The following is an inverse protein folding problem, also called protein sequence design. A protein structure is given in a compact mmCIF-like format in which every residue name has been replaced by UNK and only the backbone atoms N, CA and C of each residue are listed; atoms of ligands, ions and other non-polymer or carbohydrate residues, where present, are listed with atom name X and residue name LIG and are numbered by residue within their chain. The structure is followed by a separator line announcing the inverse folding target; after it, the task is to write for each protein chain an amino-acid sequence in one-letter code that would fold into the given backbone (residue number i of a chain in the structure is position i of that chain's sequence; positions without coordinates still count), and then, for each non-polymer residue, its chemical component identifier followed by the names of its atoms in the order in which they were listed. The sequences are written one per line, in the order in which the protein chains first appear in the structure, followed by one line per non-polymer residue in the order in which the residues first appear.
data_IF_667307596509
#
_entry.id   IF_667307596509
#
_cell.length_a   1.000
_cell.length_b   1.000
_cell.length_c   1.000
_cell.angle_alpha   90.00
_cell.angle_beta   90.00
_cell.angle_gamma   90.00
#
_symmetry.space_group_name_H-M   'P 1'
#
loop_
_entity.id
_entity.type
_entity.pdbx_description
1 polymer ?
#
# COMPACT_ATOMS: atom_id res chain seq x y z
N UNK A 1 -16.07 -18.49 11.01
CA UNK A 1 -16.54 -17.22 11.97
C UNK A 1 -15.98 -16.07 11.06
N UNK A 2 -15.17 -15.80 10.32
CA UNK A 2 -14.90 -14.28 10.07
C UNK A 2 -16.46 -14.10 8.89
N UNK A 3 -17.25 -14.93 8.16
CA UNK A 3 -18.34 -14.90 7.49
C UNK A 3 -19.61 -14.16 8.21
N UNK A 4 -19.66 -14.51 9.44
CA UNK A 4 -20.47 -13.77 10.25
C UNK A 4 -20.13 -12.73 10.60
N UNK A 5 -19.14 -12.19 11.26
CA UNK A 5 -18.32 -11.00 11.55
C UNK A 5 -18.67 -10.19 10.35
N UNK A 6 -18.05 -10.52 8.71
CA UNK A 6 -18.43 -9.77 8.43
C UNK A 6 -19.85 -9.28 7.29
N UNK A 7 -20.76 -10.42 7.84
CA UNK A 7 -22.17 -9.85 7.58
C UNK A 7 -22.59 -8.70 8.33
N UNK A 8 -22.27 -8.94 9.60
CA UNK A 8 -22.63 -7.65 10.91
C UNK A 8 -21.37 -6.32 10.42
N UNK A 9 -20.58 -6.16 10.13
CA UNK A 9 -19.36 -5.24 9.72
C UNK A 9 -20.08 -5.07 8.17
N UNK A 10 -20.63 -5.63 6.88
CA UNK A 10 -21.29 -5.22 5.79
C UNK A 10 -22.51 -4.85 5.79
N UNK A 11 -22.97 -4.79 7.28
CA UNK A 11 -24.35 -3.71 7.31
C UNK A 11 -24.30 -2.16 8.11
N UNK A 12 -22.84 -2.19 8.11
CA UNK A 12 -22.40 -0.49 8.54
C UNK A 12 -21.86 -0.09 7.40
N UNK A 13 -22.17 1.38 7.60
CA UNK A 13 -21.28 2.07 6.43
C UNK A 13 -19.51 1.73 6.22
N UNK A 14 -19.68 1.86 4.73
CA UNK A 14 -18.01 1.42 4.78
C UNK A 14 -16.85 1.96 5.84
N UNK A 15 -16.59 2.98 5.75
CA UNK A 15 -16.10 3.79 6.78
C UNK A 15 -16.55 3.93 8.07
N UNK A 16 -17.60 3.93 8.65
CA UNK A 16 -17.81 3.55 9.87
C UNK A 16 -17.24 1.79 10.14
N UNK A 17 -17.21 0.83 9.33
CA UNK A 17 -17.12 -0.09 9.54
C UNK A 17 -15.34 -0.41 9.84
N UNK A 18 -14.42 0.30 9.05
CA UNK A 18 -13.34 0.73 9.06
C UNK A 18 -12.53 0.95 10.29
N UNK A 19 -13.68 2.37 10.91
CA UNK A 19 -13.08 3.19 12.11
C UNK A 19 -13.11 2.14 13.09
N UNK A 20 -14.07 1.41 13.45
CA UNK A 20 -14.54 0.26 14.37
C UNK A 20 -13.56 -1.08 14.24
N UNK A 21 -13.18 -1.43 13.47
CA UNK A 21 -12.31 -2.37 12.93
C UNK A 21 -10.75 -1.82 13.63
N UNK A 22 -10.83 -1.07 12.80
CA UNK A 22 -9.04 0.04 13.34
C UNK A 22 -8.92 0.13 15.18
N UNK A 23 -9.96 0.62 15.63
CA UNK A 23 -10.25 1.01 16.80
C UNK A 23 -10.06 -0.40 17.58
N UNK A 24 -10.55 -1.50 16.98
CA UNK A 24 -10.83 -2.93 17.91
C UNK A 24 -9.48 -3.68 17.84
N UNK A 25 -8.92 -3.65 16.70
CA UNK A 25 -7.43 -3.64 16.58
C UNK A 25 -6.70 -3.15 17.48
N UNK A 26 -6.28 -1.79 17.19
CA UNK A 26 -5.70 -0.86 18.41
C UNK A 26 -5.84 -1.26 20.24
N UNK A 27 -6.98 -1.75 20.33
CA UNK A 27 -7.09 -2.43 22.03
C UNK A 27 -6.78 -3.39 21.41
N UNK A 28 -6.77 -4.48 21.02
CA UNK A 28 -6.53 -5.62 20.75
C UNK A 28 -4.76 -6.03 20.55
N UNK A 29 -4.45 -4.91 19.99
CA UNK A 29 -2.85 -4.86 19.95
C UNK A 29 -1.83 -4.49 21.15
N UNK A 30 -2.65 -3.73 22.23
CA UNK A 30 -2.05 -3.40 23.38
C UNK A 30 -2.19 -4.06 24.63
N UNK A 31 -1.21 -4.69 25.07
CA UNK A 31 -1.23 -5.10 26.25
C UNK A 31 -2.03 -6.77 26.51
N UNK A 32 -2.20 -7.75 27.72
CA UNK A 32 -2.62 -9.12 27.61
C UNK A 32 -3.11 -9.56 26.16
N UNK A 33 -4.55 -8.73 26.03
CA UNK A 33 -4.79 -9.06 24.32
C UNK A 33 -4.53 -9.13 23.15
N UNK A 34 -2.79 -8.13 23.09
CA UNK A 34 -2.20 -9.40 21.96
C UNK A 34 -1.77 -10.44 21.69
N UNK A 35 -1.31 -11.43 23.37
CA UNK A 35 -1.18 -12.70 23.05
C UNK A 35 -2.46 -13.24 22.59
N UNK A 36 -3.80 -13.38 23.33
CA UNK A 36 -4.50 -14.05 22.79
C UNK A 36 -4.99 -13.85 21.34
N UNK A 37 -4.85 -12.35 20.47
CA UNK A 37 -5.15 -12.35 19.47
C UNK A 37 -4.23 -13.32 18.46
N UNK A 38 -2.68 -13.09 18.95
CA UNK A 38 -1.57 -13.74 18.29
C UNK A 38 -1.88 -15.34 18.46
N UNK A 39 -2.33 -15.87 19.23
CA UNK A 39 -2.54 -17.25 19.34
C UNK A 39 -4.20 -17.42 18.54
N UNK A 40 -5.34 -17.00 18.32
CA UNK A 40 -6.34 -16.65 17.28
C UNK A 40 -6.16 -16.66 16.33
N UNK A 41 -5.25 -15.97 16.03
CA UNK A 41 -5.11 -15.28 14.57
C UNK A 41 -3.45 -16.27 14.12
N UNK A 42 -2.98 -17.60 15.13
CA UNK A 42 -2.29 -18.07 14.67
C UNK A 42 -1.53 -18.52 13.32
N UNK A 43 -0.18 -17.33 12.72
CA UNK A 43 -0.32 -17.66 11.36
C UNK A 43 0.90 -18.78 11.52
N UNK A 44 1.49 -19.61 10.16
CA UNK A 44 2.94 -20.45 10.13
C UNK A 44 3.48 -19.52 10.09
N UNK A 45 4.76 -19.89 10.24
CA UNK A 45 6.00 -19.26 9.97
C UNK A 45 6.09 -19.50 8.55
N UNK A 46 5.96 -18.27 7.66
CA UNK A 46 6.20 -18.40 6.04
C UNK A 46 7.82 -18.50 5.62
N UNK A 47 8.14 -18.61 4.07
CA UNK A 47 9.38 -18.66 3.76
C UNK A 47 10.17 -17.56 4.11
N UNK A 48 11.03 -16.79 4.50
CA UNK A 48 11.69 -15.82 4.49
C UNK A 48 12.43 -15.30 2.77
N UNK A 49 11.69 -13.84 2.35
CA UNK A 49 12.60 -13.03 1.12
C UNK A 49 13.40 -12.13 1.21
N UNK A 50 14.75 -11.87 0.43
CA UNK A 50 15.57 -10.90 0.76
C UNK A 50 15.02 -10.18 -0.80
N UNK A 51 14.33 -9.03 -0.59
CA UNK A 51 14.07 -7.90 -1.02
C UNK A 51 14.66 -6.27 -1.12
N UNK A 52 15.33 -5.42 -1.55
CA UNK A 52 15.64 -4.32 -1.49
C UNK A 52 17.01 -4.07 -0.62
N UNK A 53 17.70 -5.24 -0.07
CA UNK A 53 18.29 -5.26 1.04
C UNK A 53 17.58 -5.88 1.83
N UNK A 54 16.53 -6.23 2.83
CA UNK A 54 16.04 -6.50 3.45
C UNK A 54 15.07 -7.93 3.75
N UNK A 55 15.12 -8.19 4.47
CA UNK A 55 14.79 -9.72 4.75
C UNK A 55 13.35 -10.01 5.82
N UNK A 56 12.77 -10.48 4.61
CA UNK A 56 11.12 -10.20 5.11
C UNK A 56 10.60 -11.76 5.50
N UNK A 57 10.22 -11.92 6.73
CA UNK A 57 9.92 -13.13 6.88
C UNK A 57 8.84 -13.85 6.45
N UNK A 58 7.86 -13.71 5.65
CA UNK A 58 7.36 -13.68 4.71
C UNK A 58 7.18 -12.66 3.59
N UNK A 59 6.39 -12.92 2.39
CA UNK A 59 6.31 -12.36 0.97
C UNK A 59 4.85 -11.37 1.14
N UNK A 60 4.26 -11.58 2.21
CA UNK A 60 3.41 -11.26 2.52
C UNK A 60 2.88 -10.03 3.19
N UNK A 61 2.61 -8.98 2.58
CA UNK A 61 2.16 -7.73 3.67
C UNK A 61 0.73 -7.18 2.97
N UNK A 62 0.60 -5.92 4.43
CA UNK A 62 -0.68 -5.11 4.61
C UNK A 62 -0.33 -4.20 3.64
N UNK A 63 -1.21 -3.54 2.41
CA UNK A 63 -0.85 -2.20 1.68
C UNK A 63 -1.41 -0.89 2.39
N UNK A 64 -0.69 -0.59 2.49
CA UNK A 64 -1.03 1.57 2.69
C UNK A 64 -2.74 2.14 2.78
N UNK A 65 -3.11 2.41 3.38
CA UNK A 65 -4.58 2.54 3.31
C UNK A 65 -5.58 2.03 4.53
N UNK A 66 -4.84 0.90 4.88
CA UNK A 66 -5.39 0.29 5.86
C UNK A 66 -5.46 0.49 7.16
N UNK A 67 -4.08 1.04 7.71
CA UNK A 67 -3.46 1.81 8.70
C UNK A 67 -2.75 2.90 8.02
N UNK A 68 -3.76 4.14 8.06
CA UNK A 68 -3.52 5.46 7.34
C UNK A 68 -2.41 6.05 8.43
N UNK A 69 -2.39 5.79 9.75
CA UNK A 69 -1.85 6.37 10.92
C UNK A 69 -1.11 6.00 11.64
N UNK A 70 -0.93 4.94 11.56
CA UNK A 70 -0.15 3.66 12.14
C UNK A 70 -0.58 3.32 13.86
N UNK A 71 -2.30 3.48 13.81
CA UNK A 71 -2.49 3.20 14.84
C UNK A 71 -2.86 1.86 15.47
N UNK A 72 -2.71 1.06 14.47
CA UNK A 72 -2.36 -0.51 14.66
C UNK A 72 -2.06 -1.33 14.02
N UNK A 73 -0.45 -0.83 14.15
CA UNK A 73 0.81 -1.86 13.39
C UNK A 73 0.53 -3.19 14.14
N UNK A 74 0.82 -3.44 15.53
CA UNK A 74 0.83 -4.57 16.14
C UNK A 74 -0.31 -5.51 16.00
N UNK A 75 -1.66 -4.85 15.83
CA UNK A 75 -2.91 -5.88 15.54
C UNK A 75 -3.00 -6.59 14.31
N UNK A 76 -2.34 -5.45 13.34
CA UNK A 76 -2.28 -6.29 12.08
C UNK A 76 -0.57 -7.28 12.00
N UNK A 77 0.00 -6.74 13.06
CA UNK A 77 1.24 -8.06 12.79
C UNK A 77 0.61 -9.34 13.41
N UNK A 78 -0.55 -9.18 14.58
CA UNK A 78 -0.82 -10.57 15.30
C UNK A 78 -1.03 -11.24 13.39
N UNK A 79 -1.66 -10.85 12.71
CA UNK A 79 -1.70 -11.85 11.52
C UNK A 79 -1.43 -12.02 10.48
N UNK A 80 -0.08 -11.94 11.17
CA UNK A 80 0.97 -12.97 10.54
C UNK A 80 1.86 -12.29 9.09
N UNK A 81 1.18 -11.32 8.84
CA UNK A 81 1.96 -10.09 8.05
C UNK A 81 3.40 -10.28 8.02
N UNK A 82 4.48 -10.07 6.88
CA UNK A 82 5.89 -10.30 6.78
C UNK A 82 6.35 -8.57 6.89
N UNK A 83 5.34 -8.28 6.15
CA UNK A 83 5.56 -6.74 6.82
C UNK A 83 3.93 -5.86 6.22
N UNK A 84 4.64 -4.51 6.90
CA UNK A 84 2.76 -3.82 7.05
C UNK A 84 3.46 -1.91 6.08
N UNK A 85 2.70 -1.37 5.23
CA UNK A 85 2.61 -0.21 4.60
C UNK A 85 1.79 0.25 5.87
N UNK A 86 2.05 1.46 6.55
CA UNK A 86 1.38 2.28 7.01
C UNK A 86 1.46 3.55 6.22
N UNK A 87 -0.05 4.52 6.13
CA UNK A 87 -0.37 6.02 5.62
C UNK A 87 -1.13 5.62 4.15
N UNK A 88 -1.15 6.30 2.92
CA UNK A 88 -0.56 7.44 3.00
C UNK A 88 -0.38 8.46 3.61
N UNK A 89 0.55 9.36 4.41
CA UNK A 89 0.59 9.98 5.55
C UNK A 89 1.50 11.27 4.16
N UNK A 90 1.07 12.40 4.51
CA UNK A 90 1.31 13.88 4.31
C UNK A 90 1.66 14.71 5.27
N UNK A 91 2.74 15.92 4.77
CA UNK A 91 3.72 16.98 5.69
C UNK A 91 2.26 17.10 6.99
N UNK A 92 1.60 17.74 6.22
CA UNK A 92 0.41 17.93 7.17
C UNK A 92 -0.73 16.88 7.49
N UNK A 93 -1.83 17.12 8.35
CA UNK A 93 -2.51 16.59 8.97
C UNK A 93 -3.76 16.83 7.52
N UNK A 94 -4.69 16.39 6.84
CA UNK A 94 -5.96 16.31 5.98
C UNK A 94 -7.33 15.89 6.52
N UNK A 95 -8.07 16.07 6.39
CA UNK A 95 -9.31 15.71 6.25
C UNK A 95 -9.59 14.41 5.29
N UNK A 96 -8.87 14.50 4.39
CA UNK A 96 -9.32 14.12 2.83
C UNK A 96 -10.61 14.60 1.86
N UNK A 97 -11.34 13.68 0.89
CA UNK A 97 -12.57 14.28 0.13
C UNK A 97 -13.82 14.13 1.46
N UNK A 98 -14.58 14.94 0.91
CA UNK A 98 -15.94 14.81 1.68
C UNK A 98 -16.29 13.33 1.35
N UNK A 99 -17.75 13.41 2.46
CA UNK A 99 -17.80 11.67 3.08
C UNK A 99 -19.26 11.69 2.24
N UNK A 100 -20.18 10.72 1.74
CA UNK A 100 -19.01 9.58 1.54
C UNK A 100 -18.27 8.96 0.64
N UNK A 101 -17.39 8.20 1.17
CA UNK A 101 -16.13 7.71 -0.02
C UNK A 101 -15.58 7.00 -0.11
N UNK A 102 -16.54 5.83 0.38
CA UNK A 102 -16.14 4.70 0.57
C UNK A 102 -17.06 3.79 -0.06
N UNK A 103 -17.19 2.87 -1.07
CA UNK A 103 -18.32 2.00 -1.68
C UNK A 103 -18.03 0.74 -1.72
N UNK A 104 -18.95 0.02 -1.19
CA UNK A 104 -18.22 -1.74 -1.60
C UNK A 104 -19.39 -2.31 -2.76
N UNK A 105 -18.83 -2.71 -3.68
CA UNK A 105 -19.36 -3.84 -4.78
C UNK A 105 -19.43 -5.03 -4.55
N UNK A 106 -20.16 -5.53 -3.34
CA UNK A 106 -20.01 -6.84 -3.19
C UNK A 106 -20.32 -8.12 -3.38
N UNK A 107 -21.01 -7.86 -5.37
CA UNK A 107 -21.02 -8.77 -5.80
C UNK A 107 -19.46 -9.47 -6.27
N UNK A 108 -18.44 -8.41 -6.67
CA UNK A 108 -17.61 -8.83 -7.35
C UNK A 108 -16.37 -8.27 -6.51
N UNK A 109 -16.76 -8.25 -4.87
CA UNK A 109 -15.64 -8.26 -3.99
C UNK A 109 -14.98 -7.41 -4.25
N UNK A 110 -15.34 -5.68 -4.65
CA UNK A 110 -15.21 -4.75 -4.99
C UNK A 110 -15.24 -3.57 -3.95
N UNK A 111 -14.35 -2.91 -4.30
CA UNK A 111 -14.35 -1.36 -3.41
C UNK A 111 -14.08 0.02 -3.69
N UNK A 112 -14.87 0.95 -4.33
CA UNK A 112 -14.59 1.91 -4.65
C UNK A 112 -14.33 3.21 -3.52
N UNK A 113 -13.29 3.71 -3.53
CA UNK A 113 -12.79 4.28 -2.82
C UNK A 113 -12.37 6.23 -3.52
N UNK A 114 -12.68 7.18 -2.72
CA UNK A 114 -12.22 8.88 -2.81
C UNK A 114 -11.82 8.88 -1.47
N UNK A 115 -10.42 8.57 -0.81
CA UNK A 115 -10.18 9.12 0.78
C UNK A 115 -9.76 10.37 0.75
N UNK A 116 -8.93 10.98 -0.60
CA UNK A 116 -7.90 12.03 -0.56
C UNK A 116 -6.97 11.77 0.23
N UNK A 117 -6.38 11.12 0.84
CA UNK A 117 -5.41 10.93 1.83
C UNK A 117 -5.80 11.40 3.05
N UNK A 118 -6.67 11.08 3.64
CA UNK A 118 -7.04 11.50 4.71
C UNK A 118 -6.16 10.94 6.10
N UNK A 119 -5.43 11.79 6.82
CA UNK A 119 -4.47 11.53 7.45
C UNK A 119 -4.28 13.01 8.90
N UNK A 120 -3.42 12.19 10.01
CA UNK A 120 -3.33 13.23 10.92
C UNK A 120 -1.68 13.79 10.50
N UNK A 121 -0.97 13.71 9.65
CA UNK A 121 0.14 14.26 9.23
C UNK A 121 1.43 13.15 9.64
N UNK A 122 2.59 13.56 9.08
CA UNK A 122 4.00 12.72 9.21
C UNK A 122 4.27 12.49 10.58
N UNK A 123 4.45 13.92 11.57
CA UNK A 123 4.85 13.72 12.50
C UNK A 123 3.91 12.44 13.75
N UNK A 124 2.58 12.95 13.29
CA UNK A 124 1.58 11.66 13.91
C UNK A 124 1.96 10.40 13.90
N UNK A 125 1.83 10.08 12.45
CA UNK A 125 2.62 8.48 12.24
C UNK A 125 3.92 7.95 12.45
N UNK A 126 5.34 8.93 12.41
CA UNK A 126 6.06 8.57 12.84
C UNK A 126 6.13 8.17 14.84
N UNK A 127 5.26 9.19 15.53
CA UNK A 127 5.26 9.12 17.14
C UNK A 127 4.28 7.37 17.21
N UNK A 128 3.77 7.17 16.18
CA UNK A 128 3.02 5.79 16.29
C UNK A 128 3.58 4.63 15.53
N UNK A 129 4.54 4.71 14.86
CA UNK A 129 5.95 3.74 14.02
C UNK A 129 6.86 3.53 16.01
N UNK A 130 7.06 4.49 16.04
CA UNK A 130 8.15 4.29 17.33
C UNK A 130 7.55 3.57 18.50
N UNK A 131 6.21 3.57 19.00
CA UNK A 131 5.71 3.13 20.02
C UNK A 131 5.19 1.09 19.10
N UNK A 132 5.46 1.22 17.82
CA UNK A 132 5.01 0.18 17.45
C UNK A 132 5.73 -1.43 18.01
N UNK A 133 5.41 -2.39 18.40
CA UNK A 133 6.29 -3.67 18.55
C UNK A 133 6.02 -5.28 17.66
N UNK A 134 5.82 -4.30 16.39
CA UNK A 134 6.02 -5.14 15.24
C UNK A 134 7.32 -5.99 14.99
N UNK A 135 7.68 -7.03 14.90
CA UNK A 135 8.99 -7.28 14.71
C UNK A 135 9.38 -7.62 13.12
N UNK A 136 8.02 -7.41 12.56
CA UNK A 136 8.60 -7.47 10.79
C UNK A 136 8.79 -5.99 10.25
N UNK A 137 9.01 -6.12 8.76
CA UNK A 137 9.67 -4.91 8.30
C UNK A 137 8.19 -4.01 7.73
N UNK A 138 8.92 -2.54 8.75
CA UNK A 138 7.96 -1.45 8.48
C UNK A 138 7.92 -0.45 6.99
N UNK A 139 7.37 -0.78 6.53
CA UNK A 139 7.37 1.07 5.20
C UNK A 139 6.56 1.80 5.79
N UNK A 140 6.79 2.93 5.37
CA UNK A 140 6.06 4.32 5.36
C UNK A 140 5.76 4.70 3.67
N UNK A 141 4.57 4.77 3.93
CA UNK A 141 4.30 5.28 2.30
C UNK A 141 3.86 6.71 2.43
N UNK A 142 4.39 7.47 1.58
CA UNK A 142 4.28 9.23 1.80
C UNK A 142 3.48 9.83 0.67
N UNK A 143 2.81 11.02 0.89
CA UNK A 143 2.29 11.47 -0.28
C UNK A 143 2.38 12.97 -0.22
N UNK A 144 1.58 13.43 -1.17
CA UNK A 144 1.62 15.43 -1.14
C UNK A 144 0.00 15.93 -0.05
N UNK A 145 0.39 16.71 0.50
CA UNK A 145 -0.73 17.08 0.98
C UNK A 145 -1.83 18.01 -0.48
N UNK A 146 -3.24 18.10 -0.19
CA UNK A 146 -4.36 17.91 -1.70
C UNK A 146 -4.10 19.30 -1.60
N UNK A 147 -3.70 20.28 -0.90
CA UNK A 147 -3.49 21.79 -0.72
C UNK A 147 -2.46 22.40 -1.54
N UNK A 148 -1.39 21.77 -1.76
CA UNK A 148 0.05 21.84 -2.10
C UNK A 148 -0.42 21.86 -3.16
N UNK A 149 0.33 22.86 -4.33
CA UNK A 149 0.32 22.81 -6.10
C UNK A 149 1.15 22.02 -6.43
N UNK A 150 1.20 21.12 -7.81
CA UNK A 150 2.15 20.47 -8.56
C UNK A 150 3.40 20.61 -8.71
N UNK A 151 3.82 22.05 -8.57
CA UNK A 151 4.89 22.18 -9.01
C UNK A 151 5.80 22.36 -7.76
N UNK A 152 4.98 22.77 -6.40
CA UNK A 152 5.54 22.37 -4.75
C UNK A 152 5.22 21.08 -4.67
N UNK A 153 4.36 19.92 -5.51
CA UNK A 153 4.61 19.20 -4.10
C UNK A 153 5.91 18.07 -4.33
N UNK A 154 6.66 18.29 -5.09
CA UNK A 154 8.14 17.45 -4.38
C UNK A 154 8.44 17.85 -2.82
N UNK A 155 8.27 19.18 -2.63
CA UNK A 155 8.38 19.49 -1.28
C UNK A 155 8.14 18.73 -0.07
N UNK A 156 6.94 18.31 -0.65
CA UNK A 156 5.83 17.84 0.47
C UNK A 156 6.41 16.55 0.73
N UNK A 157 7.26 15.60 -0.55
CA UNK A 157 7.87 14.48 -0.37
C UNK A 157 8.84 14.63 0.17
N UNK A 158 9.63 15.51 0.05
CA UNK A 158 11.36 15.86 0.76
C UNK A 158 11.38 15.61 2.36
N UNK A 159 10.11 16.69 2.44
CA UNK A 159 9.82 16.54 4.11
C UNK A 159 9.15 15.56 4.96
N UNK A 160 8.53 14.32 4.41
CA UNK A 160 8.09 13.42 5.14
C UNK A 160 8.99 12.43 4.54
N UNK A 161 9.73 12.22 3.21
CA UNK A 161 11.44 12.01 3.28
C UNK A 161 12.09 11.75 4.78
N UNK A 162 12.64 12.87 4.88
CA UNK A 162 13.88 13.67 6.23
C UNK A 162 12.92 13.10 7.36
N UNK A 163 10.70 13.14 7.75
CA UNK A 163 10.75 12.99 9.14
C UNK A 163 10.62 11.21 8.98
N UNK A 164 10.19 10.52 8.60
CA UNK A 164 10.36 9.05 8.13
C UNK A 164 11.79 8.29 8.24
N UNK A 165 12.57 8.82 7.38
CA UNK A 165 13.75 8.20 7.16
C UNK A 165 14.27 7.52 8.52
N UNK A 166 14.25 7.80 9.19
CA UNK A 166 15.34 6.90 10.53
C UNK A 166 14.25 5.91 11.18
N UNK A 167 13.13 6.08 10.80
CA UNK A 167 11.61 4.96 11.55
C UNK A 167 11.23 4.12 10.46
N UNK A 168 11.11 3.72 9.16
CA UNK A 168 11.18 2.81 8.24
C UNK A 168 12.15 1.87 7.85
N UNK A 169 11.59 0.68 7.33
CA UNK A 169 12.55 0.11 7.23
C UNK A 169 12.41 0.02 5.41
N UNK A 170 11.56 0.66 4.99
CA UNK A 170 11.60 1.41 3.46
C UNK A 170 10.72 2.20 3.41
N UNK A 171 10.64 3.02 2.52
CA UNK A 171 9.61 4.17 2.12
C UNK A 171 8.83 4.29 0.88
N UNK A 172 7.69 4.36 0.68
CA UNK A 172 7.25 4.42 -0.68
C UNK A 172 6.70 5.63 -1.12
N UNK A 173 6.90 6.13 -2.10
CA UNK A 173 6.33 7.06 -3.08
C UNK A 173 5.47 7.56 -3.75
N UNK A 174 4.33 7.84 -3.25
CA UNK A 174 2.91 7.22 -3.57
C UNK A 174 2.45 8.58 -4.73
N UNK A 175 2.51 8.44 -5.86
CA UNK A 175 2.54 9.35 -7.06
C UNK A 175 1.22 8.75 -7.73
N UNK A 176 0.59 7.63 -7.57
CA UNK A 176 -0.71 7.45 -8.20
C UNK A 176 -2.01 7.04 -7.78
N UNK A 177 -2.61 8.13 -6.75
CA UNK A 177 -4.22 7.84 -6.21
C UNK A 177 -4.46 8.70 -7.17
N UNK A 178 -5.93 8.67 -7.34
CA UNK A 178 -6.37 9.29 -8.74
C UNK A 178 -7.68 10.20 -7.89
N UNK A 179 -7.45 10.18 -6.30
CA UNK A 179 -8.29 10.61 -5.72
C UNK A 179 -7.59 12.12 -4.89
N UNK A 180 -6.23 12.73 -5.22
CA UNK A 180 -5.96 13.64 -5.02
C UNK A 180 -5.56 14.40 -6.49
N UNK A 181 -5.87 15.64 -6.32
CA UNK A 181 -6.03 16.53 -7.74
C UNK A 181 -4.44 16.56 -8.31
N UNK A 182 -3.97 16.17 -9.37
CA UNK A 182 -3.09 16.52 -10.38
C UNK A 182 -2.07 15.25 -9.80
N UNK A 183 -1.96 14.53 -8.90
CA UNK A 183 -0.80 13.83 -8.39
C UNK A 183 -0.06 12.67 -9.01
N UNK A 184 -0.96 12.43 -10.29
CA UNK A 184 -0.85 10.93 -11.36
C UNK A 184 0.23 12.14 -12.44
N UNK A 185 0.09 13.31 -12.77
CA UNK A 185 0.78 14.01 -13.44
C UNK A 185 2.47 13.83 -12.96
N UNK A 186 2.87 13.26 -11.49
CA UNK A 186 4.06 13.24 -10.90
C UNK A 186 4.68 12.12 -11.49
N UNK A 187 3.82 10.85 -12.02
CA UNK A 187 4.46 9.86 -13.25
C UNK A 187 4.79 9.88 -14.56
N UNK A 188 5.12 11.24 -14.80
CA UNK A 188 5.64 11.28 -16.09
C UNK A 188 6.42 12.44 -16.42
N UNK A 189 7.07 12.77 -17.33
CA UNK A 189 7.69 13.69 -17.80
C UNK A 189 8.63 14.43 -17.02
N UNK A 190 9.16 15.88 -16.62
CA UNK A 190 10.41 16.06 -16.07
C UNK A 190 9.58 16.19 -14.71
N UNK A 191 8.30 16.45 -14.31
CA UNK A 191 7.82 16.40 -13.15
C UNK A 191 8.40 14.69 -12.59
N UNK A 192 8.61 14.01 -12.57
CA UNK A 192 8.62 12.75 -12.17
C UNK A 192 10.33 12.51 -12.05
N UNK A 193 10.98 12.56 -13.39
CA UNK A 193 12.59 12.83 -13.20
C UNK A 193 12.88 13.74 -12.46
N UNK A 194 12.17 14.66 -12.45
CA UNK A 194 13.09 15.75 -10.88
C UNK A 194 12.80 15.51 -9.48
N UNK A 195 11.51 14.69 -9.34
CA UNK A 195 10.84 14.01 -8.11
C UNK A 195 11.82 12.83 -8.06
N UNK A 196 12.28 12.10 -8.60
CA UNK A 196 12.78 10.52 -8.46
C UNK A 196 15.02 11.60 -8.26
N UNK A 197 14.91 12.31 -9.34
CA UNK A 197 16.47 13.04 -8.76
C UNK A 197 16.48 13.78 -7.33
N UNK A 198 15.82 14.50 -7.31
CA UNK A 198 15.27 15.11 -5.99
C UNK A 198 15.48 14.21 -4.21
N UNK A 199 14.12 13.14 -4.95
CA UNK A 199 14.31 11.51 -3.72
C UNK A 199 15.81 10.88 -3.57
N UNK A 200 16.42 10.85 -4.86
CA UNK A 200 17.68 9.92 -4.51
C UNK A 200 18.86 11.03 -4.23
N UNK A 201 19.02 11.87 -4.47
CA UNK A 201 20.24 12.79 -3.50
C UNK A 201 19.50 12.65 -2.07
N UNK A 202 18.24 13.18 -1.65
CA UNK A 202 18.20 13.58 0.11
C UNK A 202 18.41 11.93 0.27
N UNK A 203 17.66 10.56 -0.43
CA UNK A 203 18.26 9.10 0.18
C UNK A 203 19.65 9.08 0.27
N UNK A 204 20.64 9.70 -0.33
CA UNK A 204 21.87 9.46 -0.06
C UNK A 204 22.12 10.43 1.02
N UNK A 205 22.29 11.51 0.83
CA UNK A 205 22.45 12.33 2.43
C UNK A 205 21.81 12.03 3.74
N UNK A 206 20.43 11.37 3.72
CA UNK A 206 19.79 10.88 5.10
C UNK A 206 20.68 9.41 5.53
N UNK A 207 21.09 8.91 4.24
CA UNK A 207 21.95 7.47 4.87
C UNK A 207 23.11 7.81 5.35
N UNK A 208 23.91 8.72 5.14
CA UNK A 208 24.94 9.35 5.07
C UNK A 208 25.20 9.59 6.95
N UNK A 209 23.82 10.47 7.30
CA UNK A 209 23.41 10.84 8.10
C UNK A 209 22.92 10.21 9.33
N UNK A 210 22.28 8.66 8.85
CA UNK A 210 21.90 8.52 10.19
C UNK A 210 22.62 6.71 9.68
N UNK A 211 23.69 6.84 9.26
CA UNK A 211 24.50 5.14 8.77
C UNK A 211 23.44 4.37 8.69
N UNK A 212 22.28 4.34 7.70
CA UNK A 212 21.49 3.33 7.56
C UNK A 212 21.09 3.75 5.96
N UNK A 213 21.23 2.89 4.94
CA UNK A 213 20.31 2.67 4.23
C UNK A 213 18.39 2.16 3.59
N UNK A 214 17.84 3.00 3.83
CA UNK A 214 16.34 2.95 3.86
C UNK A 214 15.86 3.24 2.25
N UNK A 215 15.57 1.60 1.28
CA UNK A 215 15.04 1.67 0.34
C UNK A 215 14.01 2.61 -0.02
N UNK A 216 13.74 2.96 -1.45
CA UNK A 216 12.75 3.92 -1.72
C UNK A 216 11.87 2.89 -2.64
N UNK A 217 10.58 2.43 -2.78
CA UNK A 217 9.96 2.17 -3.66
C UNK A 217 8.98 3.27 -4.70
N UNK A 218 8.69 3.00 -5.69
CA UNK A 218 7.70 4.39 -6.30
C UNK A 218 5.93 3.31 -6.36
N UNK A 219 5.40 4.07 -6.02
CA UNK A 219 3.91 3.21 -6.15
C UNK A 219 2.95 3.62 -7.69
N UNK A 220 3.27 3.31 -8.68
CA UNK A 220 2.22 3.87 -10.04
C UNK A 220 0.94 3.06 -9.95
N UNK A 221 0.25 3.87 -11.14
CA UNK A 221 -1.50 3.53 -11.46
C UNK A 221 -1.27 1.93 -12.01
N UNK A 222 -2.41 1.69 -12.26
CA UNK A 222 -3.07 1.06 -13.16
C UNK A 222 -3.22 1.14 -14.51
N UNK A 223 -3.20 2.78 -14.95
CA UNK A 223 -4.27 3.39 -15.92
C UNK A 223 -2.82 3.46 -16.26
N UNK A 224 -2.06 3.05 -17.09
CA UNK A 224 -0.79 3.39 -18.11
C UNK A 224 -0.86 2.62 -19.19
N UNK A 225 -0.68 3.17 -20.17
CA UNK A 225 -0.41 3.11 -21.84
C UNK A 225 0.80 1.83 -21.89
N UNK A 226 1.14 1.44 -22.57
CA UNK A 226 2.55 1.05 -22.93
C UNK A 226 3.61 1.90 -23.10
N UNK A 227 3.62 3.11 -23.67
CA UNK A 227 3.91 3.76 -24.03
C UNK A 227 5.06 4.48 -22.57
N UNK A 228 4.32 4.62 -21.86
CA UNK A 228 3.58 5.51 -20.08
C UNK A 228 4.34 4.68 -19.31
N UNK A 229 4.06 3.27 -19.31
CA UNK A 229 5.01 2.22 -18.52
C UNK A 229 6.35 1.77 -18.44
N UNK A 230 6.42 1.82 -20.34
CA UNK A 230 8.07 1.66 -20.63
C UNK A 230 8.81 3.46 -20.05
N UNK A 231 8.36 4.29 -20.19
CA UNK A 231 9.19 5.46 -19.45
C UNK A 231 9.32 5.55 -18.43
N UNK A 232 7.86 4.92 -17.71
CA UNK A 232 8.32 4.73 -16.31
C UNK A 232 9.43 3.62 -15.68
N UNK A 233 9.31 2.77 -16.34
CA UNK A 233 10.08 1.79 -16.42
C UNK A 233 11.55 2.29 -16.57
N UNK A 234 11.99 2.88 -17.80
CA UNK A 234 13.25 3.71 -17.75
C UNK A 234 13.95 4.47 -17.35
N UNK A 235 12.71 5.80 -17.05
CA UNK A 235 12.70 6.53 -15.67
C UNK A 235 13.28 6.03 -13.80
N UNK A 236 12.94 4.81 -13.68
CA UNK A 236 13.09 4.37 -12.37
C UNK A 236 14.31 3.52 -12.90
N UNK A 237 14.85 3.16 -13.96
CA UNK A 237 16.25 2.47 -13.72
C UNK A 237 17.32 3.79 -13.72
N UNK A 238 17.15 4.72 -14.67
CA UNK A 238 17.83 6.22 -14.44
C UNK A 238 18.32 6.59 -13.10
N UNK A 239 17.58 6.32 -12.29
CA UNK A 239 17.04 6.79 -11.42
C UNK A 239 17.84 6.00 -9.92
N UNK A 240 18.17 4.64 -10.77
CA UNK A 240 18.12 3.23 -9.40
C UNK A 240 17.41 3.13 -8.13
N UNK A 241 15.92 3.64 -8.92
CA UNK A 241 15.04 3.27 -7.98
C UNK A 241 15.10 1.80 -7.36
N UNK A 242 15.08 1.66 -5.68
CA UNK A 242 14.92 0.21 -5.18
C UNK A 242 14.16 -0.70 -5.05
N UNK A 243 13.15 0.15 -5.69
CA UNK A 243 11.61 -1.08 -5.90
C UNK A 243 10.31 0.06 -6.54
N UNK A 244 9.73 -1.01 -7.15
CA UNK A 244 8.14 -0.67 -7.42
C UNK A 244 7.32 -1.47 -7.12
N UNK A 245 6.24 -0.56 -6.64
CA UNK A 245 4.67 -0.87 -6.22
C UNK A 245 3.84 -0.83 -7.53
N UNK A 246 3.56 -2.32 -7.87
CA UNK A 246 2.75 -2.23 -8.84
C UNK A 246 1.27 -3.28 -8.47
N UNK A 247 -0.18 -2.37 -7.99
CA UNK A 247 -0.64 -1.02 -8.54
C UNK A 247 -1.32 -0.35 -7.66
N UNK A 248 -1.95 0.56 -7.53
CA UNK A 248 -2.56 1.49 -7.22
C UNK A 248 -3.95 1.16 -7.64
N UNK A 249 -5.41 1.62 -7.28
CA UNK A 249 -6.63 1.41 -7.95
C UNK A 249 -6.64 1.80 -9.36
N UNK A 250 -7.83 1.52 -9.69
CA UNK A 250 -8.00 1.99 -11.19
C UNK A 250 -8.98 2.66 -11.35
N UNK A 251 -9.56 3.72 -11.95
CA UNK A 251 -10.42 4.34 -12.30
C UNK A 251 -11.21 3.92 -13.48
N UNK A 252 -10.72 2.63 -14.80
CA UNK A 252 -11.31 2.02 -15.34
C UNK A 252 -12.73 1.64 -14.22
N UNK A 253 -13.78 1.18 -15.12
CA UNK A 253 -14.91 0.83 -14.52
C UNK A 253 -15.99 -1.09 -15.30
N UNK A 254 -15.02 -0.92 -16.38
CA UNK A 254 -15.17 -1.99 -17.80
C UNK A 254 -15.79 -3.37 -16.38
N UNK A 255 -14.99 -3.51 -15.69
CA UNK A 255 -15.40 -4.64 -15.05
C UNK A 255 -16.28 -5.17 -13.93
N UNK A 256 -17.43 -3.42 -13.83
CA UNK A 256 -18.50 -3.71 -12.74
C UNK A 256 -19.40 -2.69 -13.05
N UNK A 257 -19.28 -2.21 -14.67
CA UNK A 257 -20.81 -2.08 -15.56
C UNK A 257 -22.11 -2.46 -15.06
N UNK A 258 -22.83 -1.42 -14.56
CA UNK A 258 -24.40 -1.73 -14.36
C UNK A 258 -24.41 -2.19 -12.58
N UNK A 259 -22.85 -2.18 -11.94
CA UNK A 259 -23.45 -2.80 -10.57
C UNK A 259 -23.74 -1.85 -9.73
N UNK A 260 -24.89 -1.70 -8.61
CA UNK A 260 -24.97 -0.84 -7.61
C UNK A 260 -23.67 -0.39 -7.05
N UNK A 261 -23.12 1.35 -7.41
CA UNK A 261 -21.87 2.19 -6.95
C UNK A 261 -20.91 2.10 -7.86
N UNK A 262 -21.28 1.23 -8.97
CA UNK A 262 -20.23 1.43 -9.97
C UNK A 262 -20.06 2.93 -10.68
N UNK A 263 -21.04 3.77 -10.80
CA UNK A 263 -20.67 4.87 -11.02
C UNK A 263 -19.75 5.89 -10.47
N UNK A 264 -19.82 5.67 -8.66
CA UNK A 264 -18.91 6.60 -8.11
C UNK A 264 -17.69 6.45 -8.45
N UNK A 265 -17.66 8.26 -8.39
CA UNK A 265 -15.84 8.94 -8.51
C UNK A 265 -15.33 8.00 -7.66
N UNK A 266 -13.44 7.96 -7.84
CA UNK A 266 -12.91 7.19 -6.94
C UNK A 266 -11.92 6.00 -7.68
N UNK A 267 -11.18 5.59 -6.87
CA UNK A 267 -10.46 3.94 -7.30
C UNK A 267 -11.39 3.10 -6.83
N UNK A 268 -10.90 2.21 -7.75
CA UNK A 268 -11.39 0.75 -8.24
C UNK A 268 -10.68 -0.41 -7.63
N UNK A 269 -10.62 -1.09 -6.33
CA UNK A 269 -10.01 -2.59 -5.84
C UNK A 269 -10.59 -3.53 -5.72
N UNK A 270 -10.09 -4.66 -5.70
CA UNK A 270 -10.62 -5.55 -4.86
C UNK A 270 -10.20 -6.46 -6.49
N UNK A 271 -10.97 -7.79 -6.93
CA UNK A 271 -11.02 -8.66 -8.17
C UNK A 271 -11.33 -8.00 -8.98
N UNK A 272 -12.04 -6.60 -9.15
CA UNK A 272 -12.30 -6.49 -10.68
C UNK A 272 -10.89 -6.11 -11.03
N UNK A 273 -9.86 -5.58 -10.32
CA UNK A 273 -8.65 -4.80 -10.56
C UNK A 273 -7.28 -6.21 -10.87
N UNK A 274 -7.70 -7.11 -10.55
CA UNK A 274 -6.76 -8.31 -10.37
C UNK A 274 -6.02 -8.55 -11.64
N UNK A 275 -7.01 -8.80 -12.78
CA UNK A 275 -6.18 -8.77 -14.16
C UNK A 275 -5.23 -7.97 -14.54
N UNK A 276 -5.81 -6.75 -14.84
CA UNK A 276 -4.89 -5.34 -15.38
C UNK A 276 -3.84 -5.52 -13.98
N UNK A 277 -3.85 -5.55 -13.28
CA UNK A 277 -2.94 -4.92 -11.87
C UNK A 277 -1.45 -6.46 -12.38
N UNK A 278 -2.46 -7.68 -12.53
CA UNK A 278 -1.32 -8.75 -13.14
C UNK A 278 -0.54 -8.49 -14.26
N UNK A 279 -1.42 -8.10 -14.92
CA UNK A 279 -0.35 -7.46 -16.77
C UNK A 279 0.20 -6.34 -16.47
N UNK A 280 0.06 -5.43 -15.91
CA UNK A 280 0.79 -4.53 -15.78
C UNK A 280 2.44 -4.09 -14.99
N UNK A 281 1.99 -5.58 -13.45
CA UNK A 281 3.36 -6.39 -13.12
C UNK A 281 4.19 -7.16 -14.18
N UNK A 282 3.79 -8.00 -15.02
CA UNK A 282 4.05 -8.54 -16.00
C UNK A 282 4.62 -7.94 -16.91
N UNK A 283 4.70 -6.74 -17.52
CA UNK A 283 5.16 -5.95 -18.74
C UNK A 283 6.09 -4.84 -17.69
N UNK A 284 5.91 -4.84 -16.75
CA UNK A 284 6.75 -3.91 -15.69
C UNK A 284 8.14 -4.75 -15.90
N UNK A 285 7.76 -6.05 -15.08
CA UNK A 285 9.13 -6.93 -15.09
C UNK A 285 9.50 -7.23 -15.93
N UNK A 286 9.18 -6.85 -17.57
CA UNK A 286 9.94 -7.50 -18.89
C UNK A 286 10.69 -5.81 -18.99
N UNK A 287 10.39 -5.20 -18.89
CA UNK A 287 11.10 -3.82 -19.09
C UNK A 287 12.23 -3.63 -18.17
N UNK A 288 11.65 -3.55 -16.79
CA UNK A 288 12.85 -3.51 -15.62
C UNK A 288 14.08 -4.59 -15.73
N UNK A 289 14.33 -5.75 -16.51
CA UNK A 289 14.55 -7.18 -16.68
C UNK A 289 15.52 -7.02 -15.52
N UNK A 290 14.37 -7.61 -14.24
CA UNK A 290 14.84 -8.11 -13.13
C UNK A 290 15.89 -7.23 -12.05
N UNK A 291 16.30 -6.18 -12.81
CA UNK A 291 16.81 -4.85 -11.75
C UNK A 291 16.15 -4.01 -10.69
N UNK A 292 15.32 -3.89 -10.77
CA UNK A 292 14.42 -3.43 -9.98
C UNK A 292 13.20 -4.35 -9.75
N UNK A 293 13.43 -4.71 -8.11
CA UNK A 293 12.49 -5.71 -7.07
C UNK A 293 10.59 -4.94 -7.29
N UNK A 294 9.85 -6.13 -7.77
CA UNK A 294 8.38 -5.70 -7.78
C UNK A 294 7.64 -5.90 -6.87
N UNK A 295 7.19 -5.17 -5.83
CA UNK A 295 6.09 -5.38 -4.86
C UNK A 295 4.56 -5.17 -5.32
N UNK A 296 3.83 -6.97 -5.93
CA UNK A 296 2.50 -7.02 -6.41
C UNK A 296 1.38 -6.42 -5.55
N UNK A 297 0.61 -5.95 -6.20
CA UNK A 297 -0.41 -4.98 -5.23
C UNK A 297 -1.62 -4.53 -6.26
N UNK A 298 -2.97 -5.34 -5.91
CA UNK A 298 -4.25 -5.50 -6.51
C UNK A 298 -4.96 -6.62 -6.91
N UNK A 299 -6.08 -6.96 -6.60
CA UNK A 299 -6.76 -8.01 -6.55
C UNK A 299 -6.54 -8.85 -5.97
N UNK A 300 -5.72 -9.42 -4.98
CA UNK A 300 -5.24 -10.45 -4.29
C UNK A 300 -6.35 -10.78 -3.37
N UNK A 301 -7.38 -11.82 -3.36
CA UNK A 301 -8.37 -12.46 -2.56
C UNK A 301 -8.13 -13.82 -2.32
N UNK A 302 -7.26 -14.46 -2.80
CA UNK A 302 -6.96 -15.89 -2.57
C UNK A 302 -5.18 -16.81 -3.16
N UNK A 303 -4.82 -17.73 -2.66
CA UNK A 303 -3.61 -18.28 -3.17
C UNK A 303 -3.52 -18.11 -5.18
N UNK A 304 -4.59 -18.45 -5.99
CA UNK A 304 -4.45 -18.37 -7.24
C UNK A 304 -3.88 -17.56 -8.06
N UNK A 305 -4.76 -15.90 -7.33
CA UNK A 305 -4.26 -14.87 -7.97
C UNK A 305 -2.67 -14.53 -7.52
N UNK A 306 -2.27 -14.67 -6.00
CA UNK A 306 -1.33 -14.65 -5.28
C UNK A 306 -0.04 -14.85 -6.19
N UNK A 307 -0.06 -16.46 -6.93
CA UNK A 307 0.64 -16.84 -7.39
C UNK A 307 0.41 -16.29 -8.60
N UNK A 308 -0.70 -16.33 -9.36
CA UNK A 308 -0.34 -15.53 -10.84
C UNK A 308 0.16 -13.60 -10.96
N UNK A 309 0.40 -13.27 -10.12
CA UNK A 309 1.27 -12.11 -9.52
C UNK A 309 3.04 -12.51 -9.28
N UNK A 310 3.16 -13.67 -8.42
CA UNK A 310 4.45 -14.22 -8.42
C UNK A 310 5.17 -14.54 -9.53
N UNK A 311 4.15 -15.52 -10.71
CA UNK A 311 4.52 -15.22 -11.84
C UNK A 311 4.40 -14.87 -12.94
N UNK A 312 3.68 -13.52 -12.98
CA UNK A 312 4.02 -12.44 -13.49
C UNK A 312 5.35 -11.49 -13.44
N UNK A 313 5.93 -11.71 -12.31
CA UNK A 313 7.05 -11.10 -12.08
C UNK A 313 7.34 -10.50 -10.43
N UNK A 314 6.17 -10.97 -9.52
CA UNK A 314 6.16 -9.86 -8.52
C UNK A 314 7.25 -10.55 -7.43
N UNK A 315 7.79 -9.80 -6.42
CA UNK A 315 8.60 -10.47 -4.93
C UNK A 315 8.01 -10.47 -4.30
N UNK A 316 7.43 -9.42 -3.66
CA UNK A 316 6.41 -9.58 -2.87
C UNK A 316 5.28 -9.05 -3.18
N UNK A 317 4.25 -9.41 -2.12
CA UNK A 317 2.86 -9.04 -2.46
C UNK A 317 1.97 -8.29 -0.70
N UNK A 318 1.24 -7.36 -1.36
CA UNK A 318 0.66 -6.54 -0.36
C UNK A 318 -1.28 -6.74 -0.88
N UNK A 319 -1.63 -7.12 0.32
CA UNK A 319 -2.92 -7.21 0.79
C UNK A 319 -4.27 -6.38 1.22
N UNK A 320 -5.10 -5.72 0.52
CA UNK A 320 -5.97 -4.57 1.18
C UNK A 320 -7.26 -5.58 0.99
N UNK A 321 -8.29 -4.96 -0.19
CA UNK A 321 -9.09 -5.70 -0.33
C UNK A 321 -9.69 -6.97 -0.05
N UNK A 322 -8.91 -8.22 -0.44
CA UNK A 322 -8.45 -9.16 -0.13
C UNK A 322 -9.43 -9.55 1.36
N UNK A 323 -8.56 -9.07 2.29
CA UNK A 323 -8.84 -8.78 3.78
C UNK A 323 -9.56 -8.40 4.30
N UNK A 324 -10.48 -7.59 3.52
CA UNK A 324 -11.54 -6.82 4.25
C UNK A 324 -12.71 -8.19 3.81
N UNK A 325 -12.87 -8.64 2.12
CA UNK A 325 -13.67 -9.56 2.17
C UNK A 325 -13.74 -11.05 2.78
N UNK A 326 -12.16 -11.54 2.80
CA UNK A 326 -11.64 -12.87 3.35
C UNK A 326 -11.51 -12.94 5.15
N UNK A 327 -10.92 -11.93 5.60
CA UNK A 327 -10.32 -11.86 7.04
C UNK A 327 -8.82 -12.40 6.67
N UNK A 328 -8.53 -12.01 8.33
CA UNK A 328 -7.39 -12.98 8.73
C UNK A 328 -6.59 -14.10 8.06
N UNK A 329 -8.02 -15.50 7.85
CA UNK A 329 -7.48 -16.44 7.12
C UNK A 329 -6.83 -16.37 5.55
N UNK A 330 -7.18 -15.36 5.07
CA UNK A 330 -6.39 -15.10 3.53
C UNK A 330 -5.11 -14.98 3.66
N UNK A 331 -4.62 -14.20 5.04
CA UNK A 331 -3.04 -13.97 5.27
C UNK A 331 -2.79 -15.61 5.78
N UNK A 332 -3.26 -16.34 6.32
CA UNK A 332 -2.49 -17.64 7.01
C UNK A 332 -2.59 -18.87 5.21
N UNK A 333 -3.29 -18.86 4.71
CA UNK A 333 -3.75 -19.35 3.19
C UNK A 333 -2.35 -19.01 2.41
N UNK A 334 -2.15 -17.39 2.02
CA UNK A 334 -1.10 -16.45 1.16
C UNK A 334 -0.24 -17.08 2.19
N UNK A 335 0.60 -16.89 2.91
CA UNK A 335 2.00 -17.42 3.68
C UNK A 335 2.24 -18.57 3.88
N UNK A 336 1.13 -19.54 3.93
CA UNK A 336 1.27 -21.47 3.31
C UNK A 336 1.83 -21.29 2.28
N UNK A 337 1.27 -20.99 0.84
CA UNK A 337 0.69 -21.23 -0.15
C UNK A 337 2.35 -20.31 -0.90
N UNK A 338 2.70 -19.32 -0.56
CA UNK A 338 3.56 -18.12 -1.24
C UNK A 338 4.97 -18.53 -0.56
N UNK A 339 6.02 -18.79 -1.26
CA UNK A 339 7.40 -19.20 -1.13
C UNK A 339 8.16 -18.06 -1.64
#
# INVERSE_FOLDING_TARGET
MYSLIRKAIFSLDPETAHDLVIKSLHLAGKSPCQFLLKQLLACPQGTPKQVMGITFKNPIGLAAGADKNAETIDGFGAMGFGFIEVGTVTPLAQEGNAKPRQFRLVEVEGIINRNGFNNYGIDYVVENVKKAKFDGVMGINIGKNKVTPIEKGKDDYLFCLNKAYNYADYITVNISSPNTPDLRQLQYGDYFDDLLQSIKQRQKVLAEQYNKYVPIAVKIAPDLSEAELVQIADTLLRHQMDGVIATNTTISRDNVAGLKNAEQQGGLSGKPLQQKSTEIIRRLHQELKGQIPIIGSGGIDGVQNAQEKIEAGAELLQVYSGLIYHGPGLVKELVKAIK
#
